data_IF_431340242486
#
_entry.id   IF_431340242486
#
_cell.length_a   1.000
_cell.length_b   1.000
_cell.length_c   1.000
_cell.angle_alpha   90.00
_cell.angle_beta   90.00
_cell.angle_gamma   90.00
#
_symmetry.space_group_name_H-M   'P 1'
#
loop_
_entity.id
_entity.type
_entity.pdbx_description
1 polymer ?
#
# COMPACT_ATOMS: atom_id res chain seq x y z
N UNK A 1 1.09 6.99 51.72
CA UNK A 1 0.02 7.39 51.22
C UNK A 1 0.79 7.27 49.59
N UNK A 2 0.83 6.64 48.75
CA UNK A 2 1.64 6.54 47.42
C UNK A 2 0.91 6.76 46.26
N UNK A 3 0.71 7.31 45.45
CA UNK A 3 -0.96 7.51 44.24
C UNK A 3 0.26 6.84 43.61
N UNK A 4 -0.24 5.70 43.34
CA UNK A 4 0.58 4.60 41.69
C UNK A 4 -0.44 5.79 41.15
N UNK A 5 0.07 6.58 40.09
CA UNK A 5 -0.77 6.90 38.72
C UNK A 5 -0.91 5.90 37.73
N UNK A 6 -1.90 5.36 37.80
CA UNK A 6 -2.54 4.45 36.95
C UNK A 6 -2.73 4.89 35.43
N UNK A 7 -1.18 4.47 34.61
CA UNK A 7 -0.92 4.76 33.53
C UNK A 7 -1.97 3.91 33.04
N UNK A 8 -3.27 4.91 32.31
CA UNK A 8 -4.23 3.75 31.84
C UNK A 8 -3.57 3.57 30.21
N UNK A 9 -3.38 2.50 29.50
CA UNK A 9 -2.58 1.98 28.36
C UNK A 9 -3.48 2.30 27.47
N UNK A 10 -2.95 3.42 26.58
CA UNK A 10 -3.20 3.89 25.17
C UNK A 10 -3.60 2.41 24.67
N UNK A 11 -4.93 2.07 24.52
CA UNK A 11 -5.37 1.16 23.46
C UNK A 11 -5.66 1.53 22.18
N UNK A 12 -4.50 1.53 21.28
CA UNK A 12 -4.89 1.49 19.81
C UNK A 12 -5.08 0.54 18.92
N UNK A 13 -6.47 0.33 18.86
CA UNK A 13 -6.99 -0.73 17.58
C UNK A 13 -6.54 -0.37 16.44
N UNK A 14 -5.73 -1.32 16.38
CA UNK A 14 -5.18 -1.86 14.75
C UNK A 14 -6.36 -1.33 13.31
N UNK A 15 -6.04 -0.67 12.59
CA UNK A 15 -6.44 -0.23 11.62
C UNK A 15 -6.40 -0.87 10.71
N UNK A 16 -6.56 -2.06 10.37
CA UNK A 16 -5.80 -3.65 9.79
C UNK A 16 -7.46 -3.78 9.07
N UNK A 17 -7.54 -3.33 7.83
CA UNK A 17 -8.67 -3.40 6.69
C UNK A 17 -8.82 -4.94 6.19
N UNK A 18 -9.90 -5.59 6.18
CA UNK A 18 -10.06 -7.14 6.08
C UNK A 18 -9.19 -7.58 4.50
N UNK A 19 -8.65 -8.55 5.10
CA UNK A 19 -8.30 -8.97 3.53
C UNK A 19 -9.03 -8.64 2.16
N UNK A 20 -8.04 -8.36 0.94
CA UNK A 20 -8.91 -8.50 -0.44
C UNK A 20 -9.38 -10.04 -1.25
N UNK A 21 -10.24 -10.20 -1.32
CA UNK A 21 -10.36 -11.78 -2.59
C UNK A 21 -10.28 -11.45 -3.79
N UNK A 22 -9.94 -11.38 -4.53
CA UNK A 22 -9.50 -11.75 -5.93
C UNK A 22 -9.61 -12.82 -7.15
N UNK A 23 -10.71 -12.75 -7.71
CA UNK A 23 -10.81 -14.03 -8.55
C UNK A 23 -10.37 -13.47 -10.00
N UNK A 24 -9.45 -14.46 -10.25
CA UNK A 24 -8.49 -14.65 -11.24
C UNK A 24 -8.83 -16.01 -12.05
N UNK A 25 -8.95 -15.85 -13.42
CA UNK A 25 -8.82 -17.07 -14.13
C UNK A 25 -9.41 -18.50 -13.50
N UNK A 26 -10.19 -17.80 -13.20
CA UNK A 26 -11.31 -18.56 -12.01
C UNK A 26 -10.71 -19.73 -10.91
N UNK A 27 -9.80 -18.91 -10.33
CA UNK A 27 -8.99 -19.17 -9.06
C UNK A 27 -9.27 -17.78 -8.01
N UNK A 28 -9.61 -18.21 -6.91
CA UNK A 28 -9.59 -17.40 -5.53
C UNK A 28 -8.19 -17.10 -5.29
N UNK A 29 -7.57 -15.50 -4.80
CA UNK A 29 -6.21 -15.04 -4.22
C UNK A 29 -6.45 -14.54 -3.48
N UNK A 30 -6.33 -14.43 -2.08
CA UNK A 30 -6.11 -13.53 -1.33
C UNK A 30 -4.79 -12.64 -0.72
N UNK A 31 -5.18 -11.25 -1.07
CA UNK A 31 -4.54 -9.88 -1.10
C UNK A 31 -4.41 -9.72 0.10
N UNK A 32 -3.49 -9.25 1.32
CA UNK A 32 -3.27 -8.65 2.76
C UNK A 32 -4.39 -7.25 2.99
N UNK A 33 -5.18 -7.51 3.53
CA UNK A 33 -5.75 -5.89 3.68
C UNK A 33 -5.00 -4.47 4.87
N UNK A 34 -3.23 -5.06 4.57
CA UNK A 34 -2.68 -4.25 5.75
C UNK A 34 -1.70 -4.07 4.56
N UNK A 35 -1.36 -2.12 4.44
CA UNK A 35 -0.15 -2.21 3.28
C UNK A 35 1.23 -2.25 4.28
N UNK A 36 1.87 -2.91 3.88
CA UNK A 36 3.40 -3.40 3.97
C UNK A 36 4.12 -2.40 4.27
N UNK A 37 5.15 -2.08 5.45
CA UNK A 37 5.37 -1.18 5.73
C UNK A 37 6.78 -0.25 5.03
N UNK A 38 7.28 -1.41 4.36
CA UNK A 38 8.33 -1.43 2.97
C UNK A 38 7.55 -0.19 2.20
N UNK A 39 6.20 -0.46 1.87
CA UNK A 39 5.39 0.14 1.00
C UNK A 39 5.24 1.58 1.17
N UNK A 40 5.22 1.85 2.07
CA UNK A 40 5.04 2.63 3.07
C UNK A 40 6.20 4.24 3.47
N UNK A 41 7.21 3.04 3.29
CA UNK A 41 8.92 3.80 3.29
C UNK A 41 9.39 4.35 1.80
N UNK A 42 8.94 3.36 0.76
CA UNK A 42 9.20 4.03 -0.30
C UNK A 42 9.02 4.83 -0.44
N UNK A 43 7.47 5.83 -0.22
CA UNK A 43 6.97 6.73 -0.27
C UNK A 43 7.27 7.98 0.23
N UNK A 44 8.03 7.73 1.68
CA UNK A 44 8.86 8.53 2.30
C UNK A 44 9.83 8.61 2.04
N UNK A 45 10.79 8.00 1.23
CA UNK A 45 12.22 8.05 0.86
C UNK A 45 12.35 8.70 -0.45
N UNK A 46 11.28 8.18 -1.34
CA UNK A 46 11.31 9.16 -2.89
C UNK A 46 10.45 10.57 -2.26
N UNK A 47 11.67 11.24 -2.31
CA UNK A 47 10.94 12.80 -2.40
C UNK A 47 10.73 13.75 -3.26
N UNK A 48 9.02 14.40 -3.05
CA UNK A 48 8.60 15.05 -4.15
C UNK A 48 9.60 16.40 -4.92
N UNK A 49 10.29 16.11 -6.39
CA UNK A 49 10.91 17.32 -6.41
C UNK A 49 10.64 18.45 -5.93
N UNK A 50 11.48 19.57 -5.99
CA UNK A 50 10.97 21.05 -5.77
C UNK A 50 10.62 21.60 -6.99
N UNK A 51 11.13 20.96 -7.85
CA UNK A 51 11.27 21.51 -9.40
C UNK A 51 9.51 21.62 -10.03
N UNK A 52 9.06 22.17 -9.83
CA UNK A 52 7.41 22.36 -10.46
C UNK A 52 7.41 21.79 -11.79
N UNK A 53 7.92 21.95 -12.67
CA UNK A 53 8.65 21.71 -14.13
C UNK A 53 7.60 20.13 -14.12
N UNK A 54 6.89 19.95 -15.21
CA UNK A 54 5.79 18.87 -15.56
C UNK A 54 6.34 17.77 -15.91
N UNK A 55 7.66 17.50 -16.57
CA UNK A 55 7.96 16.31 -16.89
C UNK A 55 8.76 15.92 -15.65
N UNK A 56 9.62 16.59 -14.89
CA UNK A 56 10.57 16.92 -13.66
C UNK A 56 9.23 16.06 -12.68
N UNK A 57 8.05 16.35 -12.36
CA UNK A 57 6.68 15.59 -11.62
C UNK A 57 6.06 14.39 -12.09
N UNK A 58 6.45 14.56 -13.84
CA UNK A 58 5.84 13.18 -14.28
C UNK A 58 7.27 11.88 -14.22
N UNK A 59 8.12 12.08 -14.86
CA UNK A 59 9.44 11.33 -14.52
C UNK A 59 9.22 10.77 -12.69
N UNK A 60 9.01 11.54 -11.82
CA UNK A 60 9.18 11.49 -10.28
C UNK A 60 8.14 10.42 -9.92
N UNK A 61 6.66 10.41 -10.45
CA UNK A 61 5.59 10.45 -10.41
C UNK A 61 5.84 8.46 -11.27
N UNK A 62 6.71 8.61 -12.23
CA UNK A 62 6.73 7.01 -12.97
C UNK A 62 7.92 5.88 -11.74
N UNK A 63 8.95 6.97 -11.95
CA UNK A 63 9.68 6.53 -10.68
C UNK A 63 8.83 5.58 -9.72
N UNK A 64 8.38 6.12 -8.75
CA UNK A 64 7.59 6.14 -7.82
C UNK A 64 6.55 4.83 -7.52
N UNK A 65 6.11 4.65 -9.01
CA UNK A 65 4.78 4.34 -9.29
C UNK A 65 5.90 2.79 -9.23
N UNK A 66 6.61 2.77 -10.34
CA UNK A 66 7.54 1.35 -10.61
C UNK A 66 8.02 0.92 -8.97
N UNK A 67 8.80 1.93 -8.33
CA UNK A 67 9.06 1.11 -7.25
C UNK A 67 8.25 0.64 -5.90
N UNK A 68 6.74 1.43 -5.72
CA UNK A 68 5.71 0.90 -5.60
C UNK A 68 5.06 -0.45 -6.36
N UNK A 69 5.05 -0.41 -6.98
CA UNK A 69 4.63 -1.83 -7.87
C UNK A 69 5.39 -2.71 -7.84
N UNK A 70 6.51 -2.50 -7.80
CA UNK A 70 7.64 -3.79 -7.60
C UNK A 70 7.79 -4.20 -6.35
N UNK A 71 7.15 -3.57 -4.59
CA UNK A 71 7.29 -4.19 -3.90
C UNK A 71 5.44 -4.54 -3.96
N UNK A 72 5.02 -4.26 -4.16
CA UNK A 72 3.26 -4.51 -4.39
C UNK A 72 3.38 -6.15 -4.66
N UNK A 73 4.30 -6.46 -6.08
CA UNK A 73 4.34 -7.87 -6.30
C UNK A 73 4.92 -8.78 -5.11
N UNK A 74 6.15 -8.14 -4.79
CA UNK A 74 6.94 -8.97 -3.96
C UNK A 74 6.68 -8.98 -2.69
N UNK A 75 5.51 -8.55 -2.55
CA UNK A 75 5.56 -8.40 -0.69
C UNK A 75 3.60 -8.35 0.22
N UNK A 76 2.67 -8.51 -1.40
CA UNK A 76 1.23 -8.18 -1.36
C UNK A 76 0.73 -9.89 -2.55
N UNK A 77 1.87 -9.80 -3.32
CA UNK A 77 0.91 -11.09 -4.18
C UNK A 77 1.83 -12.09 -3.76
N UNK A 78 0.88 -13.24 -3.63
CA UNK A 78 1.37 -14.79 -2.92
C UNK A 78 1.76 -15.29 -4.12
N UNK A 79 2.54 -16.36 -3.58
CA UNK A 79 3.20 -17.16 -4.43
C UNK A 79 2.90 -18.01 -5.73
N UNK A 80 1.44 -18.26 -5.32
CA UNK A 80 0.74 -18.98 -6.18
C UNK A 80 0.62 -18.12 -7.25
N UNK A 81 -0.50 -16.68 -6.71
CA UNK A 81 -0.85 -16.25 -7.33
C UNK A 81 0.33 -15.73 -8.55
N UNK A 82 1.10 -15.30 -7.69
CA UNK A 82 2.40 -14.85 -9.20
C UNK A 82 2.67 -16.20 -10.04
N UNK A 83 2.54 -17.13 -10.09
CA UNK A 83 2.94 -18.41 -11.15
C UNK A 83 1.77 -18.15 -11.98
N UNK A 84 0.86 -17.89 -11.96
CA UNK A 84 -0.10 -17.99 -13.38
C UNK A 84 -0.89 -16.15 -13.41
N UNK A 85 -0.20 -14.92 -12.76
CA UNK A 85 -0.81 -13.78 -13.00
C UNK A 85 -0.04 -13.41 -13.80
N UNK A 86 -0.59 -12.47 -15.02
CA UNK A 86 -0.29 -12.06 -16.44
C UNK A 86 0.75 -10.36 -15.83
N UNK A 87 1.95 -10.50 -16.39
CA UNK A 87 2.57 -8.92 -15.67
C UNK A 87 1.71 -8.13 -16.33
N UNK A 88 0.78 -8.02 -17.60
CA UNK A 88 0.05 -7.26 -17.98
C UNK A 88 -1.16 -6.96 -17.50
N UNK A 89 -1.65 -7.86 -16.53
CA UNK A 89 -2.78 -7.44 -15.55
C UNK A 89 -2.09 -7.12 -14.32
N UNK A 90 -1.07 -6.99 -13.93
CA UNK A 90 -0.66 -6.59 -12.69
C UNK A 90 -1.16 -5.34 -11.85
N UNK A 91 -1.23 -4.13 -13.13
CA UNK A 91 -1.66 -2.42 -12.84
C UNK A 91 -2.91 -3.04 -12.11
N UNK A 92 -3.70 -3.58 -12.68
CA UNK A 92 -5.41 -3.94 -12.53
C UNK A 92 -5.37 -4.72 -11.34
N UNK A 93 -4.61 -5.56 -10.70
CA UNK A 93 -4.70 -6.02 -9.68
C UNK A 93 -4.19 -5.09 -8.37
N UNK A 94 -3.09 -4.50 -8.43
CA UNK A 94 -2.83 -3.29 -7.68
C UNK A 94 -3.57 -2.22 -7.34
N UNK A 95 -4.03 -1.62 -8.89
CA UNK A 95 -5.40 -0.91 -8.49
C UNK A 95 -6.52 -0.91 -7.74
N UNK A 96 -6.95 -2.25 -7.75
CA UNK A 96 -7.87 -2.82 -6.89
C UNK A 96 -7.60 -3.03 -5.31
N UNK A 97 -6.25 -3.57 -5.57
CA UNK A 97 -5.97 -3.68 -3.71
C UNK A 97 -5.45 -2.57 -3.38
N UNK A 98 -4.98 -1.61 -3.67
CA UNK A 98 -4.42 0.13 -3.50
C UNK A 98 -5.28 0.57 -3.09
N UNK A 99 -6.54 0.36 -3.66
CA UNK A 99 -7.61 1.27 -3.51
C UNK A 99 -9.09 0.44 -2.08
N UNK A 100 -8.56 -0.83 -2.32
CA UNK A 100 -9.19 -1.45 -1.46
C UNK A 100 -8.37 -1.20 0.34
N UNK A 101 -7.04 -0.80 0.24
CA UNK A 101 -5.65 -0.50 1.72
C UNK A 101 -6.26 0.80 2.04
N UNK A 102 -6.52 1.68 0.59
CA UNK A 102 -6.66 3.01 1.00
C UNK A 102 -4.61 3.82 0.37
N UNK A 103 -4.09 2.86 0.27
CA UNK A 103 -2.70 3.28 -0.10
C UNK A 103 -2.88 4.37 -1.69
N UNK A 104 -2.42 6.15 -1.37
CA UNK A 104 -2.31 6.88 -2.24
C UNK A 104 -3.88 8.05 -2.07
N UNK A 105 -4.99 7.19 -1.63
CA UNK A 105 -5.53 8.24 -1.18
C UNK A 105 -5.06 8.65 0.48
N UNK A 106 -4.60 9.78 0.22
CA UNK A 106 -4.54 11.22 1.26
C UNK A 106 -5.59 11.36 1.86
N UNK A 107 -5.88 10.40 2.61
CA UNK A 107 -6.93 11.33 3.29
C UNK A 107 -7.01 13.05 3.47
N UNK A 108 -7.34 13.60 3.10
CA UNK A 108 -7.55 15.04 3.60
C UNK A 108 -7.76 14.99 5.22
N UNK A 109 -7.06 15.46 6.25
CA UNK A 109 -7.42 15.67 7.44
C UNK A 109 -8.03 16.92 7.56
N UNK A 110 -9.08 17.30 6.85
CA UNK A 110 -9.22 18.62 5.86
C UNK A 110 -11.13 18.43 6.26
N UNK A 111 -12.10 18.28 7.22
CA UNK A 111 -12.96 19.40 7.34
C UNK A 111 -13.75 18.35 9.12
#
# INVERSE_FOLDING_TARGET
MSETTAVKALQIKAKARPALVVEYDGAEYTLPGRVPSEIMTIQAQHKAPKNPAKDVQEAYQRELGVAVIDRFYDLVVPADFKATLDMEDLSAVFEAWSGHVGLGESKDSGK
#
